data_IF_759510854654
#
_entry.id   IF_759510854654
#
_cell.length_a   1.000
_cell.length_b   1.000
_cell.length_c   1.000
_cell.angle_alpha   90.00
_cell.angle_beta   90.00
_cell.angle_gamma   90.00
#
_symmetry.space_group_name_H-M   'P 1'
#
loop_
_entity.id
_entity.type
_entity.pdbx_description
1 polymer ?
#
# COMPACT_ATOMS: atom_id res chain seq x y z
N UNK A 1 15.91 -9.41 -21.28
CA UNK A 1 16.11 -8.33 -20.70
C UNK A 1 16.26 -9.22 -19.14
N UNK A 2 17.35 -8.28 -18.53
CA UNK A 2 18.75 -8.67 -17.68
C UNK A 2 18.02 -8.36 -16.46
N UNK A 3 16.51 -8.33 -15.77
CA UNK A 3 16.42 -8.08 -14.69
C UNK A 3 15.26 -9.59 -14.21
N UNK A 4 15.96 -10.43 -13.65
CA UNK A 4 15.11 -11.57 -13.61
C UNK A 4 14.53 -11.35 -12.04
N UNK A 5 12.97 -11.91 -12.14
CA UNK A 5 12.05 -11.49 -11.32
C UNK A 5 10.73 -12.39 -11.33
N UNK A 6 9.85 -12.34 -10.35
CA UNK A 6 8.28 -12.64 -10.72
C UNK A 6 8.01 -11.75 -10.00
N UNK A 7 6.50 -11.71 -10.63
CA UNK A 7 5.58 -10.79 -10.85
C UNK A 7 4.07 -11.93 -10.57
N UNK A 8 3.11 -10.91 -8.88
CA UNK A 8 1.93 -12.18 -9.06
C UNK A 8 1.40 -11.22 -8.57
N UNK A 9 -0.27 -10.95 -8.74
CA UNK A 9 -1.05 -10.65 -8.30
C UNK A 9 -2.41 -11.53 -7.98
N UNK A 10 -2.79 -11.42 -7.10
CA UNK A 10 -4.27 -12.06 -6.30
C UNK A 10 -5.21 -10.85 -6.63
N UNK A 11 -6.43 -11.56 -6.87
CA UNK A 11 -7.44 -10.61 -7.16
C UNK A 11 -8.34 -11.04 -6.23
N UNK A 12 -9.03 -9.89 -5.37
CA UNK A 12 -10.06 -10.04 -4.37
C UNK A 12 -11.07 -9.18 -4.24
N UNK A 13 -11.88 -9.71 -3.48
CA UNK A 13 -13.24 -8.67 -3.56
C UNK A 13 -13.07 -7.19 -3.93
N UNK A 14 -13.04 -6.68 -5.30
CA UNK A 14 -12.89 -4.92 -5.90
C UNK A 14 -11.65 -4.61 -5.42
N UNK A 15 -10.61 -5.47 -4.78
CA UNK A 15 -9.34 -5.12 -4.76
C UNK A 15 -8.56 -5.90 -4.96
N UNK A 16 -7.37 -5.58 -4.80
CA UNK A 16 -6.16 -6.99 -5.36
C UNK A 16 -4.80 -6.65 -4.18
N UNK A 17 -3.78 -7.67 -4.23
CA UNK A 17 -2.76 -7.99 -3.80
C UNK A 17 -1.43 -8.35 -4.61
N UNK A 18 -0.65 -7.12 -5.06
CA UNK A 18 0.44 -7.70 -5.72
C UNK A 18 1.75 -7.92 -5.60
N UNK A 19 2.79 -8.04 -5.93
CA UNK A 19 4.06 -8.85 -5.38
C UNK A 19 4.77 -8.36 -6.72
N UNK A 20 6.51 -7.98 -6.36
CA UNK A 20 6.74 -7.52 -7.87
C UNK A 20 8.38 -8.29 -6.96
N UNK A 21 8.82 -8.93 -7.65
CA UNK A 21 10.48 -9.14 -6.89
C UNK A 21 11.63 -8.43 -7.88
N UNK A 22 12.73 -8.23 -7.59
CA UNK A 22 14.28 -7.78 -8.16
C UNK A 22 14.82 -8.52 -7.46
N UNK A 23 15.38 -9.51 -7.31
CA UNK A 23 16.52 -10.57 -6.51
C UNK A 23 17.70 -10.33 -6.98
N UNK A 24 18.18 -9.38 -8.03
CA UNK A 24 19.51 -9.27 -8.52
C UNK A 24 19.80 -7.46 -7.58
N UNK A 25 18.82 -7.45 -6.94
CA UNK A 25 18.67 -5.86 -5.99
C UNK A 25 18.34 -6.01 -4.73
N UNK A 26 17.86 -7.20 -4.26
CA UNK A 26 17.34 -7.52 -3.42
C UNK A 26 16.02 -6.69 -2.34
N UNK A 27 15.72 -6.49 -3.72
CA UNK A 27 14.57 -5.76 -3.60
C UNK A 27 12.87 -6.50 -3.58
N UNK A 28 11.90 -6.06 -2.96
CA UNK A 28 10.84 -6.49 -3.46
C UNK A 28 9.75 -5.24 -3.13
N UNK A 29 8.81 -5.46 -3.88
CA UNK A 29 7.31 -4.31 -3.98
C UNK A 29 6.16 -5.22 -3.55
N UNK A 30 5.30 -4.36 -3.08
CA UNK A 30 4.35 -4.89 -2.28
C UNK A 30 3.39 -4.21 -2.31
N UNK A 31 1.97 -4.51 -3.39
CA UNK A 31 0.77 -3.66 -2.52
C UNK A 31 -0.29 -4.28 -1.96
N UNK A 32 -1.15 -3.81 -1.08
CA UNK A 32 -1.61 -4.61 -0.46
C UNK A 32 -3.55 -3.75 -0.39
N UNK A 33 -4.37 -3.95 -1.47
CA UNK A 33 -5.38 -3.13 -1.61
C UNK A 33 -6.30 -3.91 -0.81
N UNK A 34 -7.71 -3.31 0.03
CA UNK A 34 -8.44 -4.33 0.08
C UNK A 34 -9.64 -3.35 0.54
N UNK A 35 -10.73 -3.97 0.22
CA UNK A 35 -12.50 -3.19 0.52
C UNK A 35 -12.43 -3.07 2.19
N UNK A 36 -11.94 -4.21 2.55
CA UNK A 36 -12.12 -4.80 3.91
C UNK A 36 -10.66 -3.78 5.24
N UNK A 37 -11.24 -3.46 6.12
CA UNK A 37 -10.23 -3.15 7.04
C UNK A 37 -9.30 -4.32 6.83
N UNK A 38 -8.41 -4.37 7.49
CA UNK A 38 -6.95 -5.22 7.61
C UNK A 38 -6.05 -4.55 8.56
N UNK A 39 -5.27 -5.28 9.42
CA UNK A 39 -3.90 -5.19 10.17
C UNK A 39 -2.81 -5.01 9.44
N UNK A 40 -2.35 -3.90 9.38
CA UNK A 40 -1.44 -3.06 8.96
C UNK A 40 0.26 -3.84 9.23
N UNK A 41 0.05 -3.74 10.75
CA UNK A 41 1.39 -4.08 11.20
C UNK A 41 1.79 -5.75 11.12
N UNK A 42 0.24 -6.24 11.07
CA UNK A 42 0.51 -8.20 10.63
C UNK A 42 0.56 -8.34 9.61
N UNK A 43 0.02 -7.36 8.26
CA UNK A 43 0.11 -7.26 7.30
C UNK A 43 2.25 -7.42 6.90
N UNK A 44 2.45 -5.81 7.34
CA UNK A 44 4.30 -5.60 7.03
C UNK A 44 4.40 -6.92 7.92
N UNK A 45 4.50 -7.00 8.94
CA UNK A 45 5.12 -8.37 9.87
C UNK A 45 5.05 -9.71 9.16
N UNK A 46 4.37 -10.11 8.46
CA UNK A 46 4.12 -11.35 7.97
C UNK A 46 5.01 -11.16 6.57
N UNK A 47 5.28 -9.74 6.13
CA UNK A 47 6.26 -10.08 4.54
C UNK A 47 7.57 -10.22 5.03
N UNK A 48 7.97 -8.97 6.48
CA UNK A 48 9.31 -8.79 6.67
C UNK A 48 9.59 -10.66 6.84
N UNK A 49 8.57 -11.14 7.85
CA UNK A 49 9.02 -12.69 8.25
C UNK A 49 9.79 -13.38 6.94
N UNK A 50 8.22 -13.64 6.20
CA UNK A 50 8.70 -13.99 4.63
C UNK A 50 9.78 -13.88 3.85
N UNK A 51 9.93 -12.78 3.48
CA UNK A 51 10.94 -11.96 2.86
C UNK A 51 12.35 -11.88 3.49
N UNK A 52 12.89 -11.79 4.85
CA UNK A 52 13.50 -11.97 5.21
C UNK A 52 13.59 -10.28 5.19
N UNK A 53 13.26 -9.26 5.00
CA UNK A 53 13.42 -7.74 5.02
C UNK A 53 14.17 -7.07 6.38
N UNK A 54 15.13 -6.76 5.95
CA UNK A 54 16.49 -5.97 6.57
C UNK A 54 15.88 -4.64 7.14
N UNK A 55 15.20 -3.55 5.96
CA UNK A 55 14.96 -3.00 5.98
C UNK A 55 13.44 -2.74 5.14
N UNK A 56 12.34 -1.66 5.85
CA UNK A 56 11.17 -1.48 5.09
C UNK A 56 10.46 -0.02 4.82
N UNK A 57 10.14 0.22 4.13
CA UNK A 57 8.99 1.61 3.93
C UNK A 57 8.04 1.06 4.01
N UNK A 58 6.46 1.54 4.52
CA UNK A 58 5.03 1.17 3.87
C UNK A 58 4.37 2.43 4.21
N UNK A 59 3.45 2.47 3.19
CA UNK A 59 2.58 3.74 3.39
C UNK A 59 0.99 3.21 3.05
N UNK A 60 0.33 4.19 3.86
CA UNK A 60 -1.01 3.89 4.03
C UNK A 60 -2.33 4.92 3.66
N UNK A 61 -2.76 4.42 2.32
CA UNK A 61 -3.47 5.46 1.91
C UNK A 61 -5.20 5.12 2.10
N UNK A 62 -5.67 5.72 2.24
CA UNK A 62 -7.46 5.28 2.06
C UNK A 62 -8.17 5.79 0.90
N UNK A 63 -8.91 5.04 0.51
CA UNK A 63 -9.30 4.68 -1.11
C UNK A 63 -11.04 5.29 -0.87
N UNK A 64 -11.42 5.44 -1.75
CA UNK A 64 -12.38 6.05 -2.07
C UNK A 64 -13.17 7.28 -1.09
N UNK A 65 -12.57 7.81 -0.46
CA UNK A 65 -13.03 8.49 0.61
C UNK A 65 -14.10 9.84 -0.77
N UNK A 66 -13.55 10.32 -1.79
CA UNK A 66 -14.52 11.29 -2.68
C UNK A 66 -15.79 10.61 -2.91
N UNK A 67 -16.28 9.48 -2.52
CA UNK A 67 -17.03 8.92 -3.18
C UNK A 67 -18.58 8.11 -1.98
N UNK A 68 -19.73 8.45 -1.91
CA UNK A 68 -20.03 9.39 -2.99
C UNK A 68 -20.33 10.85 -2.76
N UNK A 69 -20.68 11.48 -3.79
CA UNK A 69 -20.75 12.99 -3.88
C UNK A 69 -21.73 13.74 -3.09
N UNK A 70 -21.76 13.44 -1.69
CA UNK A 70 -22.53 14.29 -0.84
C UNK A 70 -21.57 15.84 -0.50
N UNK A 71 -21.17 16.76 -0.80
CA UNK A 71 -20.43 17.91 -1.01
C UNK A 71 -20.11 18.33 0.32
N UNK A 72 -21.28 18.32 1.59
CA UNK A 72 -21.24 19.16 2.46
C UNK A 72 -19.91 18.21 3.94
N UNK A 73 -19.98 17.08 3.68
CA UNK A 73 -19.40 16.10 4.50
C UNK A 73 -18.28 15.48 4.25
N UNK A 74 -17.58 15.49 2.91
CA UNK A 74 -16.72 15.01 1.97
C UNK A 74 -14.97 15.84 1.98
N UNK A 75 -15.62 17.31 1.70
CA UNK A 75 -14.08 18.27 1.47
C UNK A 75 -13.76 18.10 2.76
N UNK A 76 -14.09 18.18 4.49
CA UNK A 76 -13.26 18.09 5.36
C UNK A 76 -12.01 16.81 5.69
N UNK A 77 -12.96 15.57 5.41
CA UNK A 77 -11.86 14.44 5.40
C UNK A 77 -11.00 14.17 4.17
N UNK A 78 -11.26 14.69 2.76
CA UNK A 78 -10.40 14.95 1.83
C UNK A 78 -9.42 15.42 1.82
N UNK A 79 -9.52 16.88 2.68
CA UNK A 79 -8.20 18.13 2.99
C UNK A 79 -7.45 17.33 4.50
N UNK A 80 -7.78 16.32 5.36
CA UNK A 80 -7.34 16.04 6.41
C UNK A 80 -6.57 14.99 5.69
N UNK A 81 -7.01 14.25 4.57
CA UNK A 81 -6.27 12.87 4.33
C UNK A 81 -5.08 13.49 2.80
N UNK A 82 -5.12 14.62 2.73
CA UNK A 82 -4.38 15.62 1.65
C UNK A 82 -2.53 15.98 2.26
N UNK A 83 -3.45 16.09 3.46
CA UNK A 83 -2.39 16.87 4.58
C UNK A 83 -1.48 15.71 5.40
N UNK A 84 -2.31 14.64 5.20
CA UNK A 84 -1.52 13.81 5.89
C UNK A 84 -0.79 12.91 5.07
N UNK A 85 -0.64 12.79 3.66
CA UNK A 85 -0.21 12.52 2.81
C UNK A 85 1.07 13.12 2.74
N UNK A 86 0.91 14.40 2.90
CA UNK A 86 1.85 15.37 2.68
C UNK A 86 2.80 15.33 4.15
N UNK A 87 2.48 15.33 5.35
CA UNK A 87 3.29 15.02 6.05
C UNK A 87 4.35 13.68 6.03
N UNK A 88 3.47 12.72 5.91
CA UNK A 88 4.07 11.32 5.64
C UNK A 88 5.20 11.60 4.27
N UNK A 89 4.94 12.33 3.69
CA UNK A 89 6.10 12.25 2.16
C UNK A 89 7.10 13.24 2.61
N UNK A 90 7.17 14.21 3.62
CA UNK A 90 8.29 14.82 3.98
C UNK A 90 8.98 14.07 4.89
N UNK A 91 8.68 13.35 5.47
CA UNK A 91 9.44 12.50 6.72
C UNK A 91 9.64 10.73 6.32
N UNK A 92 9.93 10.89 4.79
CA UNK A 92 10.58 9.48 4.15
C UNK A 92 11.82 10.42 3.86
#
# INVERSE_FOLDING_TARGET
PQEDGISGIVIIAESHISIHTFPARGYVSVDIFSCKPFDVTEAVRKLTEYFHLVDFCHQVFDRGIEYPKEMPSVIPLVLEERLQNLEKMVHT
#
